data_IF_619194604907
#
_entry.id   IF_619194604907
#
_cell.length_a   1.000
_cell.length_b   1.000
_cell.length_c   1.000
_cell.angle_alpha   90.00
_cell.angle_beta   90.00
_cell.angle_gamma   90.00
#
_symmetry.space_group_name_H-M   'P 1'
#
loop_
_entity.id
_entity.type
_entity.pdbx_description
1 polymer ?
#
# COMPACT_ATOMS: atom_id res chain seq x y z
N UNK A 1 -14.23 4.70 5.44
CA UNK A 1 -13.56 4.00 4.19
C UNK A 1 -13.03 2.93 4.65
N UNK A 2 -12.78 2.14 3.34
CA UNK A 2 -11.28 0.91 3.18
C UNK A 2 -11.41 0.89 2.24
N UNK A 3 -9.76 0.35 2.06
CA UNK A 3 -9.21 0.51 0.77
C UNK A 3 -9.26 1.85 0.01
N UNK A 4 -9.10 2.56 0.77
CA UNK A 4 -8.67 3.97 0.55
C UNK A 4 -7.47 4.06 -1.09
N UNK A 5 -6.17 2.90 -0.70
CA UNK A 5 -5.82 2.75 -1.81
C UNK A 5 -6.28 3.05 -3.71
N UNK A 6 -7.41 2.50 -3.54
CA UNK A 6 -8.04 1.81 -4.97
C UNK A 6 -8.68 3.57 -5.03
N UNK A 7 -8.97 4.26 -4.10
CA UNK A 7 -9.47 5.79 -4.81
C UNK A 7 -9.01 6.64 -5.30
N UNK A 8 -9.88 7.70 -5.85
CA UNK A 8 -8.91 8.20 -6.97
C UNK A 8 -8.71 10.19 -5.83
N UNK A 9 -7.59 10.72 -6.16
CA UNK A 9 -7.21 11.97 -5.36
C UNK A 9 -8.59 12.88 -5.39
N UNK A 10 -9.38 13.16 -6.56
CA UNK A 10 -10.67 13.54 -6.57
C UNK A 10 -11.95 12.81 -5.36
N UNK A 11 -11.54 11.73 -5.29
CA UNK A 11 -13.16 10.87 -4.07
C UNK A 11 -11.86 11.40 -2.89
N UNK A 12 -10.91 11.13 -2.47
CA UNK A 12 -9.89 11.82 -1.11
C UNK A 12 -10.37 12.63 -0.72
N UNK A 13 -10.36 14.23 -1.92
CA UNK A 13 -10.68 15.39 -1.32
C UNK A 13 -12.12 15.27 -1.25
N UNK A 14 -12.84 14.56 -1.66
CA UNK A 14 -14.43 14.72 -1.41
C UNK A 14 -14.76 14.31 -0.26
N UNK A 15 -14.06 13.04 0.52
CA UNK A 15 -13.80 12.97 1.86
C UNK A 15 -13.67 13.75 2.36
N UNK A 16 -12.51 14.67 2.68
CA UNK A 16 -11.85 15.83 3.11
C UNK A 16 -13.36 16.65 3.28
N UNK A 17 -13.78 17.10 2.01
CA UNK A 17 -14.69 18.01 2.25
C UNK A 17 -16.29 17.97 2.78
N UNK A 18 -16.19 16.48 2.78
CA UNK A 18 -17.54 15.87 3.44
C UNK A 18 -17.52 16.05 4.91
N UNK A 19 -16.08 16.04 5.29
CA UNK A 19 -15.88 16.11 6.66
C UNK A 19 -16.38 17.10 7.36
N UNK A 20 -15.75 18.39 6.92
CA UNK A 20 -15.79 19.62 6.97
C UNK A 20 -17.51 19.91 6.72
N UNK A 21 -17.95 19.78 5.64
CA UNK A 21 -19.35 19.98 5.18
C UNK A 21 -20.38 19.39 6.27
N UNK A 22 -20.13 18.08 6.50
CA UNK A 22 -21.07 17.73 7.59
C UNK A 22 -21.19 17.47 9.08
N UNK A 23 -19.82 17.81 9.43
CA UNK A 23 -19.22 17.95 10.89
C UNK A 23 -19.47 16.27 11.21
N UNK A 24 -18.39 15.47 10.53
CA UNK A 24 -18.65 13.77 10.70
C UNK A 24 -16.56 13.84 10.82
N UNK A 25 -16.59 12.64 11.59
CA UNK A 25 -15.05 12.00 11.41
C UNK A 25 -15.46 10.95 10.29
N UNK A 26 -14.22 11.62 9.46
CA UNK A 26 -14.39 10.17 8.19
C UNK A 26 -13.35 9.47 8.46
N UNK A 27 -12.98 7.75 9.21
CA UNK A 27 -12.22 7.25 9.36
C UNK A 27 -12.08 6.40 7.86
N UNK A 28 -10.85 5.87 7.67
CA UNK A 28 -10.37 5.58 6.71
C UNK A 28 -9.43 4.37 6.61
N UNK A 29 -9.33 3.48 6.15
CA UNK A 29 -8.60 2.26 6.01
C UNK A 29 -7.51 2.14 4.62
N UNK A 30 -6.26 1.57 4.38
CA UNK A 30 -5.62 1.25 3.45
C UNK A 30 -4.09 0.79 3.40
N UNK A 31 -3.71 0.31 2.32
CA UNK A 31 -2.52 -0.07 2.50
C UNK A 31 -1.63 1.77 1.82
N UNK A 32 -0.65 1.88 2.69
CA UNK A 32 0.17 3.37 2.67
C UNK A 32 1.06 3.04 1.22
N UNK A 33 1.98 1.47 0.93
CA UNK A 33 2.77 1.82 0.13
C UNK A 33 2.29 0.11 -0.92
N UNK A 34 2.54 0.50 -2.11
CA UNK A 34 2.23 -0.74 -3.33
C UNK A 34 3.71 -1.56 -3.09
N UNK A 35 3.78 -2.63 -3.59
CA UNK A 35 4.72 -3.29 -3.47
C UNK A 35 5.91 -3.03 -4.70
N UNK A 36 5.47 -1.80 -4.82
CA UNK A 36 6.96 -1.27 -6.42
C UNK A 36 7.66 -0.39 -5.06
N UNK A 37 7.34 -0.07 -3.79
CA UNK A 37 8.07 0.32 -3.03
C UNK A 37 7.73 1.84 -3.31
N UNK A 38 6.81 2.10 -3.71
CA UNK A 38 6.10 3.68 -3.96
C UNK A 38 4.67 3.74 -3.11
N UNK A 39 4.54 4.64 -2.17
CA UNK A 39 3.35 5.34 -1.52
C UNK A 39 2.33 5.48 -2.76
N UNK A 40 0.99 4.97 -2.49
CA UNK A 40 -0.52 5.20 -3.25
C UNK A 40 -0.99 6.60 -3.47
N UNK A 41 -0.99 7.24 -4.93
CA UNK A 41 -1.41 8.17 -4.86
C UNK A 41 -2.65 8.78 -3.86
N UNK A 42 -3.76 8.19 -3.42
CA UNK A 42 -4.65 8.74 -2.81
C UNK A 42 -4.28 8.96 -1.03
N UNK A 43 -3.15 7.71 -0.97
CA UNK A 43 -2.62 7.95 0.60
C UNK A 43 -1.89 9.27 0.53
N UNK A 44 -1.27 9.57 -0.46
CA UNK A 44 -0.39 10.82 0.11
C UNK A 44 -1.35 12.01 -0.21
N UNK A 45 -2.66 12.22 -0.86
CA UNK A 45 -3.71 12.84 -1.13
C UNK A 45 -4.19 13.15 0.40
N UNK A 46 -4.26 12.08 0.82
CA UNK A 46 -4.68 11.98 2.33
C UNK A 46 -4.17 12.91 3.24
N UNK A 47 -2.97 12.50 3.02
CA UNK A 47 -1.97 13.12 3.98
C UNK A 47 -1.63 14.99 3.73
N UNK A 48 -2.30 15.21 2.73
CA UNK A 48 -2.52 16.54 1.79
C UNK A 48 -3.25 16.96 2.77
N UNK A 49 -4.88 16.45 2.68
CA UNK A 49 -6.13 16.93 2.72
C UNK A 49 -6.43 16.85 4.76
N UNK A 50 -5.06 16.31 5.04
CA UNK A 50 -5.34 16.88 6.39
C UNK A 50 -5.83 15.36 7.61
N UNK A 51 -5.68 14.41 7.19
CA UNK A 51 -5.51 12.82 7.10
C UNK A 51 -5.22 12.66 8.56
N UNK A 52 -5.61 12.15 9.59
CA UNK A 52 -4.39 11.94 10.72
C UNK A 52 -3.86 10.14 10.41
N UNK A 53 -2.81 10.09 10.21
CA UNK A 53 -2.29 8.80 10.09
C UNK A 53 -1.68 7.96 11.30
N UNK A 54 -2.66 7.02 11.39
CA UNK A 54 -1.55 5.50 12.45
C UNK A 54 -1.21 4.28 11.70
N UNK A 55 -0.38 4.04 11.88
CA UNK A 55 0.16 3.02 11.45
C UNK A 55 -0.39 1.47 12.29
N UNK A 56 -0.41 0.68 11.80
CA UNK A 56 -0.55 -0.58 12.32
C UNK A 56 0.69 -1.83 11.92
N UNK A 57 1.31 -2.01 13.41
CA UNK A 57 2.78 -2.59 13.25
C UNK A 57 2.01 -4.03 13.21
N UNK A 58 2.79 -4.64 12.05
CA UNK A 58 2.74 -6.67 11.70
C UNK A 58 4.14 -6.82 11.84
N UNK A 59 4.48 -8.28 12.09
CA UNK A 59 5.76 -8.79 11.94
C UNK A 59 6.34 -9.01 10.87
N UNK A 60 7.23 -8.34 10.39
CA UNK A 60 8.04 -8.64 8.91
C UNK A 60 8.15 -10.31 9.25
N UNK A 61 8.02 -10.89 7.60
CA UNK A 61 7.90 -12.46 7.38
C UNK A 61 9.04 -12.92 7.52
N UNK A 62 10.09 -12.29 7.44
CA UNK A 62 11.92 -12.89 6.99
C UNK A 62 12.58 -12.14 8.11
N UNK A 63 12.16 -11.18 9.53
CA UNK A 63 13.36 -10.72 10.28
C UNK A 63 12.08 -10.73 11.30
N UNK A 64 12.34 -10.01 12.61
CA UNK A 64 11.83 -9.51 13.78
C UNK A 64 11.14 -8.27 13.66
N UNK A 65 12.03 -7.72 12.75
CA UNK A 65 11.37 -6.45 12.60
C UNK A 65 9.84 -5.87 11.77
N UNK A 66 9.70 -4.68 12.87
CA UNK A 66 7.77 -4.27 11.86
C UNK A 66 8.26 -4.22 10.10
N UNK A 67 7.10 -4.58 9.82
CA UNK A 67 6.82 -4.71 8.53
C UNK A 67 6.20 -3.63 8.08
N UNK A 68 7.19 -2.69 6.88
CA UNK A 68 6.11 -1.55 6.56
C UNK A 68 6.71 -1.44 5.23
N UNK A 69 6.80 -2.74 4.08
CA UNK A 69 6.84 -2.66 2.33
C UNK A 69 5.89 -4.04 2.55
N UNK A 70 5.57 -4.35 1.13
CA UNK A 70 5.20 -5.51 0.62
C UNK A 70 6.01 -5.99 -0.28
N UNK A 71 6.21 -7.38 -0.29
CA UNK A 71 6.66 -8.13 -1.88
C UNK A 71 5.45 -8.87 -2.35
N UNK A 72 5.66 -8.99 -3.78
CA UNK A 72 4.80 -9.18 -4.86
C UNK A 72 5.51 -10.55 -5.81
N UNK A 73 5.31 -11.33 -5.38
CA UNK A 73 5.26 -12.64 -6.05
C UNK A 73 4.19 -13.21 -7.27
N UNK A 74 4.75 -13.66 -8.39
CA UNK A 74 3.72 -13.97 -9.61
C UNK A 74 3.86 -15.62 -10.12
N UNK A 75 3.62 -16.20 -9.84
CA UNK A 75 3.99 -17.80 -10.00
C UNK A 75 5.39 -17.92 -9.42
N UNK A 76 5.56 -17.61 -8.28
CA UNK A 76 7.46 -17.56 -7.43
C UNK A 76 8.06 -16.68 -8.17
N UNK A 77 8.12 -15.78 -8.80
CA UNK A 77 8.56 -14.67 -9.85
C UNK A 77 8.43 -13.00 -8.96
N UNK A 78 9.54 -12.88 -8.48
CA UNK A 78 9.83 -11.80 -7.36
C UNK A 78 9.02 -10.61 -8.72
N UNK A 79 7.97 -9.20 -8.35
CA UNK A 79 7.53 -8.31 -9.25
C UNK A 79 8.23 -7.30 -8.68
N UNK A 80 8.74 -6.57 -9.52
CA UNK A 80 9.72 -5.57 -8.79
C UNK A 80 9.61 -4.09 -9.95
N UNK A 81 8.11 -3.67 -10.77
CA UNK A 81 8.21 -2.91 -11.61
C UNK A 81 6.30 -3.33 -12.17
N UNK A 82 5.77 -2.45 -12.45
CA UNK A 82 4.58 -2.51 -12.92
C UNK A 82 3.49 -1.56 -12.37
N UNK A 83 1.90 -1.44 -12.29
CA UNK A 83 0.68 -1.13 -12.05
C UNK A 83 1.03 -1.29 -10.23
N UNK A 84 0.61 0.02 -9.71
CA UNK A 84 0.45 -0.58 -7.79
C UNK A 84 -0.06 -1.31 -7.37
N UNK A 85 -1.54 -1.16 -8.50
CA UNK A 85 -2.97 -1.83 -8.42
C UNK A 85 -3.31 -2.97 -9.42
N UNK A 86 -3.21 -4.31 -8.76
CA UNK A 86 -2.95 -5.39 -9.34
C UNK A 86 -3.77 -6.21 -9.20
N UNK A 87 -5.11 -6.18 -8.89
CA UNK A 87 -6.04 -6.98 -8.27
C UNK A 87 -6.64 -8.12 -9.57
N UNK A 88 -6.82 -7.30 -10.58
CA UNK A 88 -7.96 -8.25 -11.79
C UNK A 88 -6.63 -8.34 -12.94
N UNK A 89 -5.37 -7.68 -12.68
CA UNK A 89 -4.63 -8.42 -14.30
C UNK A 89 -3.88 -9.43 -13.94
N UNK A 90 -3.81 -10.40 -13.30
CA UNK A 90 -2.94 -11.64 -12.85
C UNK A 90 -4.08 -12.87 -12.44
N UNK A 91 -5.02 -12.46 -12.46
CA UNK A 91 -6.03 -13.92 -12.43
C UNK A 91 -5.90 -15.15 -12.38
N UNK A 92 -5.02 -15.05 -13.43
CA UNK A 92 -4.38 -16.94 -13.69
C UNK A 92 -3.13 -17.46 -13.16
N UNK A 93 -2.58 -16.20 -12.49
CA UNK A 93 -1.42 -16.58 -12.12
C UNK A 93 -1.53 -16.64 -10.62
N UNK A 94 -0.56 -17.50 -9.63
CA UNK A 94 -0.35 -17.88 -8.31
C UNK A 94 0.46 -16.18 -7.77
N UNK A 95 -0.82 -15.83 -6.77
CA UNK A 95 -0.34 -14.46 -6.55
C UNK A 95 0.03 -14.41 -4.68
N UNK A 96 1.63 -13.97 -4.69
CA UNK A 96 1.46 -14.64 -2.75
C UNK A 96 2.24 -12.87 -2.27
N UNK A 97 1.38 -12.23 -1.72
CA UNK A 97 2.28 -11.17 -0.93
C UNK A 97 2.89 -11.60 0.57
N UNK A 98 3.61 -10.90 0.55
CA UNK A 98 4.59 -10.59 1.76
C UNK A 98 4.80 -9.55 2.45
N UNK A 99 4.48 -8.91 3.66
CA UNK A 99 4.56 -8.40 3.96
C UNK A 99 6.39 -8.15 4.62
N UNK A 100 7.13 -7.40 4.71
CA UNK A 100 8.61 -6.91 4.92
C UNK A 100 8.83 -5.65 5.47
N UNK A 101 9.84 -5.69 6.69
CA UNK A 101 10.38 -4.59 6.96
C UNK A 101 11.16 -3.95 5.55
N UNK A 102 12.12 -2.94 5.71
CA UNK A 102 12.28 -2.12 4.35
C UNK A 102 13.72 -2.59 4.37
N UNK A 103 14.81 -3.31 5.30
CA UNK A 103 16.29 -4.06 4.50
C UNK A 103 15.53 -5.26 4.00
N UNK A 104 14.89 -5.93 4.67
CA UNK A 104 13.84 -7.04 3.87
C UNK A 104 13.76 -7.32 2.41
N UNK A 105 13.07 -6.05 2.15
CA UNK A 105 12.10 -5.46 0.95
C UNK A 105 13.64 -5.28 -0.19
N UNK A 106 14.34 -4.46 0.56
CA UNK A 106 15.84 -3.89 -0.41
C UNK A 106 16.35 -5.38 -0.86
N UNK A 107 16.52 -6.14 0.13
CA UNK A 107 17.58 -7.48 -0.08
C UNK A 107 17.05 -7.90 -1.31
N UNK A 108 15.61 -8.30 -1.43
CA UNK A 108 14.77 -9.16 -1.67
C UNK A 108 15.03 -8.50 -3.65
N UNK A 109 14.52 -7.33 -3.70
CA UNK A 109 14.92 -6.41 -4.56
C UNK A 109 16.47 -6.69 -5.33
N UNK A 110 17.37 -6.39 -4.56
CA UNK A 110 18.74 -6.64 -4.66
C UNK A 110 18.71 -7.92 -5.73
N UNK A 111 18.40 -8.88 -5.28
CA UNK A 111 18.82 -10.23 -5.51
C UNK A 111 17.99 -10.99 -6.43
N UNK A 112 16.78 -9.79 -7.01
CA UNK A 112 16.01 -9.75 -8.31
C UNK A 112 16.75 -9.37 -9.31
N UNK A 113 17.73 -7.96 -9.22
CA UNK A 113 18.53 -7.91 -10.11
C UNK A 113 19.91 -7.96 -10.73
N UNK A 114 20.56 -9.12 -9.71
CA UNK A 114 21.77 -9.98 -9.37
C UNK A 114 21.98 -10.85 -10.94
#
# INVERSE_FOLDING_TARGET
MDELQFFTDEQVEALAKASIRFDVAIQAYGLMISYTGEMFSPIKRAMECGFTIHHLSMPCAHCSQDATHHLLYLDGVLQTSGSPINVEDYADATQIYESVCYDCYTTAIQAAYA
#
